data_IF_484720040899
#
_entry.id   IF_484720040899
#
_cell.length_a   1.000
_cell.length_b   1.000
_cell.length_c   1.000
_cell.angle_alpha   90.00
_cell.angle_beta   90.00
_cell.angle_gamma   90.00
#
_symmetry.space_group_name_H-M   'P 1'
#
loop_
_entity.id
_entity.type
_entity.pdbx_description
1 polymer ?
#
# COMPACT_ATOMS: atom_id res chain seq x y z
N UNK A 1 13.78 2.72 -0.51
CA UNK A 1 14.78 1.45 -1.26
C UNK A 1 13.71 -0.01 -0.99
N UNK A 2 13.38 -0.84 -1.41
CA UNK A 2 12.95 -2.05 -1.30
C UNK A 2 13.84 -2.32 0.16
N UNK A 3 12.82 -3.14 0.84
CA UNK A 3 13.56 -3.86 1.96
C UNK A 3 12.92 -5.62 1.83
N UNK A 4 13.34 -5.99 3.23
CA UNK A 4 12.76 -7.35 3.51
C UNK A 4 12.26 -7.37 4.54
N UNK A 5 11.11 -7.66 4.97
CA UNK A 5 10.74 -7.70 6.33
C UNK A 5 10.00 -9.62 6.59
N UNK A 6 10.32 -9.96 7.26
CA UNK A 6 9.71 -11.37 7.68
C UNK A 6 10.09 -12.22 6.19
N UNK A 7 10.94 -12.23 5.90
CA UNK A 7 11.33 -12.35 4.52
C UNK A 7 10.54 -12.45 3.26
N UNK A 8 9.91 -11.53 3.20
CA UNK A 8 8.68 -11.11 2.35
C UNK A 8 9.45 -9.48 1.71
N UNK A 9 9.55 -9.68 0.23
CA UNK A 9 10.43 -8.43 -0.17
C UNK A 9 9.06 -6.94 -0.02
N UNK A 10 9.25 -6.04 0.49
CA UNK A 10 8.31 -5.07 0.46
C UNK A 10 8.84 -3.33 0.18
N UNK A 11 7.66 -2.88 -1.09
CA UNK A 11 8.21 -1.53 -1.44
C UNK A 11 7.25 -0.46 -0.50
N UNK A 12 7.41 -0.06 0.35
CA UNK A 12 6.69 1.56 0.49
C UNK A 12 7.53 2.86 0.05
N UNK A 13 6.53 3.88 -0.60
CA UNK A 13 6.46 5.11 -0.74
C UNK A 13 5.20 5.87 -0.70
N UNK A 14 5.66 7.11 -0.33
CA UNK A 14 4.73 8.16 -0.60
C UNK A 14 5.19 8.91 -2.12
N UNK A 15 4.37 9.53 -2.97
CA UNK A 15 4.23 10.15 -4.26
C UNK A 15 3.73 10.97 -4.07
N UNK A 16 4.25 11.92 -4.79
CA UNK A 16 3.68 13.09 -5.25
C UNK A 16 2.91 13.69 -6.01
N UNK A 17 1.95 14.50 -6.47
CA UNK A 17 1.59 14.88 -8.49
C UNK A 17 1.38 13.63 -9.26
N UNK A 18 1.26 12.22 -7.85
CA UNK A 18 0.12 11.08 -9.13
C UNK A 18 -1.42 10.99 -8.76
N UNK A 19 -2.19 10.97 -9.89
CA UNK A 19 -3.67 10.95 -9.58
C UNK A 19 -3.50 9.23 -8.88
N UNK A 20 -4.58 9.33 -8.18
CA UNK A 20 -5.43 7.91 -7.54
C UNK A 20 -5.76 6.46 -8.39
N UNK A 21 -5.81 7.02 -9.65
CA UNK A 21 -5.96 5.79 -10.57
C UNK A 21 -4.88 5.14 -11.36
N UNK A 22 -4.04 5.90 -11.13
CA UNK A 22 -2.20 6.02 -11.51
C UNK A 22 -1.66 5.27 -10.87
N UNK A 23 -1.76 5.68 -9.23
CA UNK A 23 -1.66 4.40 -8.33
C UNK A 23 -1.41 2.97 -8.22
N UNK A 24 -2.21 2.29 -9.14
CA UNK A 24 -2.54 0.97 -9.12
C UNK A 24 -1.13 0.47 -10.21
N UNK A 25 -0.90 0.78 -11.83
CA UNK A 25 -0.24 1.16 -12.38
C UNK A 25 1.57 1.28 -12.00
N UNK A 26 1.73 2.23 -10.85
CA UNK A 26 2.77 2.22 -10.42
C UNK A 26 3.16 0.95 -9.57
N UNK A 27 2.05 0.76 -9.04
CA UNK A 27 2.25 -0.46 -8.08
C UNK A 27 2.15 -1.85 -8.34
N UNK A 28 1.87 -2.46 -10.00
CA UNK A 28 2.32 -3.09 -10.68
C UNK A 28 3.50 -3.19 -10.62
N UNK A 29 4.11 -1.79 -11.70
CA UNK A 29 5.52 -1.90 -11.40
C UNK A 29 6.04 -1.65 -10.44
N UNK A 30 6.10 -1.95 -9.33
CA UNK A 30 6.60 -1.87 -7.89
C UNK A 30 6.81 -3.54 -7.48
N UNK A 31 5.42 -4.47 -8.08
CA UNK A 31 5.80 -6.01 -7.81
C UNK A 31 7.00 -6.37 -9.00
N UNK A 32 6.34 -5.99 -10.42
CA UNK A 32 7.50 -6.48 -11.42
C UNK A 32 8.96 -6.08 -10.74
N UNK A 33 9.25 -5.21 -10.24
CA UNK A 33 10.80 -4.70 -9.82
C UNK A 33 11.31 -5.68 -8.70
N UNK A 34 9.75 -6.11 -7.33
CA UNK A 34 10.25 -6.54 -6.56
C UNK A 34 10.12 -8.25 -6.87
N UNK A 35 9.56 -8.94 -7.84
CA UNK A 35 9.69 -10.06 -8.34
C UNK A 35 8.64 -11.06 -7.12
N UNK A 36 8.87 -10.69 -5.77
CA UNK A 36 7.99 -11.38 -5.07
C UNK A 36 8.05 -10.34 -3.68
N UNK A 37 6.79 -10.17 -3.33
CA UNK A 37 6.28 -9.26 -2.30
C UNK A 37 5.40 -8.27 -2.21
N UNK A 38 5.53 -7.54 -0.86
CA UNK A 38 4.09 -6.51 -0.87
C UNK A 38 4.41 -4.97 -1.26
N UNK A 39 3.89 -4.53 -2.27
CA UNK A 39 4.20 -2.65 -2.62
C UNK A 39 3.04 -1.93 -1.83
N UNK A 40 3.00 -0.39 -1.32
CA UNK A 40 2.37 0.25 -0.58
C UNK A 40 2.66 1.68 -1.48
N UNK A 41 1.80 2.38 -2.09
CA UNK A 41 2.31 3.65 -2.60
C UNK A 41 0.79 4.30 -1.93
N UNK A 42 1.24 5.81 -1.35
CA UNK A 42 0.65 6.57 -0.74
C UNK A 42 0.60 8.25 -1.58
N UNK A 43 -0.27 8.55 -2.61
CA UNK A 43 0.06 9.63 -3.04
C UNK A 43 -1.15 10.33 -2.15
N UNK A 44 -0.42 11.84 -2.14
CA UNK A 44 -1.27 13.00 -1.69
C UNK A 44 -2.21 13.89 -2.87
N UNK A 45 -3.13 14.20 -2.57
CA UNK A 45 -3.91 14.86 -3.00
C UNK A 45 -3.83 16.06 -2.84
N UNK A 46 -3.68 17.60 -3.50
CA UNK A 46 -3.69 19.04 -3.47
C UNK A 46 -4.74 19.89 -2.04
N UNK A 47 -5.70 19.11 -1.96
CA UNK A 47 -6.73 19.24 -0.94
C UNK A 47 -6.43 18.78 0.84
N UNK A 48 -5.28 17.67 0.41
CA UNK A 48 -4.42 17.35 1.77
C UNK A 48 -5.08 15.51 1.68
N UNK A 49 -5.91 15.28 1.20
CA UNK A 49 -6.23 13.85 1.05
C UNK A 49 -5.25 13.03 0.50
N UNK A 50 -5.33 11.90 1.37
CA UNK A 50 -4.61 10.81 0.56
C UNK A 50 -5.35 9.87 0.26
N UNK A 51 -5.10 9.30 -0.92
CA UNK A 51 -4.64 7.94 -2.03
C UNK A 51 -4.01 7.02 -1.80
N UNK A 52 -4.26 5.65 -1.30
CA UNK A 52 -3.62 4.74 -0.95
C UNK A 52 -3.90 3.32 -1.83
N UNK A 53 -2.68 2.60 -2.10
CA UNK A 53 -3.00 1.34 -3.18
C UNK A 53 -1.67 0.08 -2.33
N UNK A 54 -2.49 -0.50 -2.08
CA UNK A 54 -1.65 -1.53 -1.50
C UNK A 54 -1.83 -2.76 -3.16
N UNK A 55 -0.46 -3.46 -3.33
CA UNK A 55 -0.50 -4.73 -4.24
C UNK A 55 0.59 -6.04 -3.44
N UNK A 56 -0.43 -6.83 -4.03
CA UNK A 56 0.47 -8.03 -3.28
C UNK A 56 0.87 -9.29 -4.32
N UNK A 57 2.23 -9.45 -4.57
CA UNK A 57 2.39 -10.79 -5.39
C UNK A 57 1.78 -12.06 -5.33
N UNK A 58 1.47 -12.76 -6.52
CA UNK A 58 0.57 -13.88 -7.03
C UNK A 58 0.83 -15.09 -5.97
N UNK A 59 2.21 -15.23 -5.74
CA UNK A 59 2.64 -16.02 -5.23
C UNK A 59 2.80 -16.25 -3.24
N UNK A 60 2.25 -14.80 -3.12
CA UNK A 60 2.26 -14.46 -1.53
C UNK A 60 0.56 -14.10 -1.24
N UNK A 61 -0.17 -14.27 -1.93
CA UNK A 61 -2.28 -14.01 -2.30
C UNK A 61 -2.61 -15.10 -1.21
N UNK A 62 -1.75 -15.89 -0.96
CA UNK A 62 -2.88 -17.02 0.13
C UNK A 62 -1.71 -16.82 1.56
N UNK A 63 -1.19 -15.80 1.74
CA UNK A 63 -0.67 -15.48 3.01
C UNK A 63 -0.95 -13.86 3.38
N UNK A 64 -0.88 -13.26 2.71
CA UNK A 64 -1.77 -11.72 2.22
C UNK A 64 -2.54 -11.38 1.63
N UNK A 65 -4.20 -10.51 2.18
CA UNK A 65 -4.78 -10.30 1.31
C UNK A 65 -4.22 -8.48 1.09
N UNK A 66 -4.37 -7.69 -0.34
CA UNK A 66 -4.15 -6.42 -0.28
C UNK A 66 -5.37 -5.88 0.19
N UNK A 67 -6.83 -6.72 0.44
CA UNK A 67 -7.65 -5.78 1.17
C UNK A 67 -7.76 -5.43 2.37
N UNK A 68 -6.88 -6.67 3.34
CA UNK A 68 -6.55 -6.11 4.18
C UNK A 68 -5.47 -5.19 4.55
N UNK A 69 -4.30 -5.22 4.03
CA UNK A 69 -3.05 -4.24 4.18
C UNK A 69 -3.58 -2.99 3.77
N UNK A 70 -4.87 -3.07 2.60
CA UNK A 70 -4.75 -1.38 2.38
C UNK A 70 -5.99 -0.63 3.49
N UNK A 71 -6.66 -1.58 4.16
CA UNK A 71 -7.48 -1.00 5.24
C UNK A 71 -7.01 -1.05 6.26
N UNK A 72 -5.93 -1.07 7.10
CA UNK A 72 -4.54 -0.66 7.76
C UNK A 72 -3.89 0.35 7.14
N UNK A 73 -3.07 0.56 5.93
CA UNK A 73 -2.95 1.74 5.80
C UNK A 73 -3.98 3.20 6.02
N UNK A 74 -5.20 2.43 5.34
CA UNK A 74 -6.54 3.31 5.14
C UNK A 74 -6.72 3.74 6.96
N UNK A 75 -6.74 3.47 7.76
CA UNK A 75 -6.94 3.53 9.21
C UNK A 75 -5.51 4.57 9.78
N UNK A 76 -4.73 4.07 9.48
CA UNK A 76 -3.55 5.26 9.70
C UNK A 76 -3.68 6.72 9.18
N UNK A 77 -3.99 6.68 7.79
CA UNK A 77 -4.77 8.02 7.11
C UNK A 77 -6.47 8.30 8.19
N UNK A 78 -6.55 7.98 8.87
CA UNK A 78 -7.77 7.98 9.12
C UNK A 78 -8.96 8.14 8.06
N UNK A 79 -8.60 6.98 7.35
CA UNK A 79 -10.07 6.59 7.05
C UNK A 79 -10.77 5.31 7.30
N UNK A 80 -11.74 5.08 6.57
CA UNK A 80 -12.40 3.88 7.29
C UNK A 80 -12.88 2.80 6.27
N UNK A 81 -12.47 2.50 4.97
CA UNK A 81 -12.38 1.53 4.11
C UNK A 81 -11.36 1.58 2.98
N UNK A 82 -11.58 0.28 2.29
CA UNK A 82 -10.32 0.12 1.17
C UNK A 82 -10.95 -1.32 0.80
N UNK A 83 -10.85 -1.56 -0.94
CA UNK A 83 -11.61 -3.14 -1.31
C UNK A 83 -10.77 -2.92 -2.70
N UNK A 84 -11.26 -3.98 -3.49
CA UNK A 84 -10.16 -3.95 -4.79
C UNK A 84 -10.28 -5.88 -4.52
N UNK A 85 -9.31 -6.37 -5.40
CA UNK A 85 -8.87 -7.57 -5.19
C UNK A 85 -7.61 -8.57 -4.25
N UNK A 86 -7.66 -9.74 -3.96
CA UNK A 86 -6.14 -9.87 -3.17
C UNK A 86 -4.78 -9.85 -3.58
N UNK A 87 -5.09 -9.23 -4.69
CA UNK A 87 -3.67 -9.12 -5.40
C UNK A 87 -3.27 -7.38 -5.46
N UNK A 88 -4.39 -6.71 -4.86
CA UNK A 88 -4.14 -5.27 -5.57
C UNK A 88 -6.00 -4.27 -4.96
N UNK A 89 -5.39 -3.93 -3.98
CA UNK A 89 -6.47 -2.95 -3.91
C UNK A 89 -5.95 -1.75 -3.24
N UNK A 90 -7.25 -0.93 -3.21
CA UNK A 90 -6.83 0.71 -3.10
C UNK A 90 -8.12 1.58 -1.77
N UNK A 91 -7.33 2.32 -1.24
CA UNK A 91 -8.46 2.98 -0.12
C UNK A 91 -7.70 4.59 -0.74
N UNK A 92 -8.34 5.02 0.81
CA UNK A 92 -7.95 6.86 1.06
C UNK A 92 -7.79 6.82 2.66
N UNK A 93 -7.80 8.36 2.82
CA UNK A 93 -8.13 9.12 3.96
C UNK A 93 -8.06 10.31 3.86
N UNK A 94 -8.41 10.82 5.10
CA UNK A 94 -8.69 12.59 4.90
C UNK A 94 -7.27 13.25 5.51
N UNK A 95 -5.88 12.34 5.48
CA UNK A 95 -4.57 13.26 6.46
C UNK A 95 -3.76 12.37 5.44
N UNK A 96 -3.55 13.04 4.29
CA UNK A 96 -2.04 12.97 3.78
C UNK A 96 -0.78 12.59 4.68
N UNK A 97 -0.54 13.63 5.45
CA UNK A 97 0.56 14.50 6.65
C UNK A 97 0.94 12.85 7.30
N UNK A 98 -0.21 11.89 6.95
CA UNK A 98 0.07 10.27 8.07
C UNK A 98 0.42 9.02 6.56
N UNK A 99 1.26 9.66 6.07
CA UNK A 99 1.56 8.87 4.46
C UNK A 99 2.44 8.00 5.36
N UNK A 100 3.24 8.16 5.33
CA UNK A 100 4.57 7.38 6.06
C UNK A 100 4.11 6.36 7.32
N UNK A 101 3.42 6.70 8.18
CA UNK A 101 2.59 6.58 9.11
C UNK A 101 2.00 4.99 8.76
N UNK A 102 1.31 4.94 7.43
CA UNK A 102 0.27 4.28 7.15
C UNK A 102 0.98 3.56 6.42
N UNK A 103 2.84 3.63 5.53
CA UNK A 103 3.48 2.90 4.92
C UNK A 103 3.90 1.84 6.49
N UNK A 104 4.09 2.75 7.49
CA UNK A 104 4.78 1.54 8.88
C UNK A 104 3.50 0.81 8.85
N UNK A 105 2.51 1.09 9.15
CA UNK A 105 1.13 0.35 10.02
C UNK A 105 1.17 -0.84 8.97
N UNK A 106 1.15 -0.89 7.42
CA UNK A 106 1.14 -2.17 6.38
C UNK A 106 2.34 -3.02 6.85
N UNK A 107 3.88 -2.44 6.87
CA UNK A 107 5.20 -2.79 7.09
C UNK A 107 4.97 -3.68 8.36
N UNK A 108 4.21 -2.99 9.18
CA UNK A 108 3.79 -4.08 10.54
C UNK A 108 3.45 -5.15 10.81
N UNK A 109 2.39 -4.88 9.90
CA UNK A 109 1.05 -6.36 9.32
C UNK A 109 1.92 -7.52 8.99
N UNK A 110 3.01 -6.86 8.22
CA UNK A 110 3.86 -8.62 7.47
C UNK A 110 4.55 -8.83 8.32
N UNK A 111 5.27 -7.83 9.44
CA UNK A 111 5.67 -8.55 10.54
C UNK A 111 5.57 -9.53 11.09
N UNK A 112 4.63 -9.09 11.75
CA UNK A 112 3.08 -10.45 12.77
C UNK A 112 2.22 -11.24 11.77
N UNK A 113 2.52 -11.42 10.95
CA UNK A 113 2.19 -12.53 10.42
C UNK A 113 2.73 -13.92 9.95
#
# INVERSE_FOLDING_TARGET
ASETVAGVGFLGKSVSGVAPKDLKSLADAGKTSLGSGVVVFVGASEDGKASVVVAVTDDLTGRFTAVELVRVASAALGGQGGGGRPDMAQAGGPDASKADEAIAAVRSAISES
#
